data_IF_567227488769
#
_entry.id   IF_567227488769
#
_cell.length_a   1.000
_cell.length_b   1.000
_cell.length_c   1.000
_cell.angle_alpha   90.00
_cell.angle_beta   90.00
_cell.angle_gamma   90.00
#
_symmetry.space_group_name_H-M   'P 1'
#
loop_
_entity.id
_entity.type
_entity.pdbx_description
1 polymer ?
#
# COMPACT_ATOMS: atom_id res chain seq x y z
N UNK A 1 -13.92 -14.74 45.90
CA UNK A 1 -15.30 -14.57 44.90
C UNK A 1 -14.81 -14.57 43.31
N UNK A 2 -14.82 -15.90 43.16
CA UNK A 2 -14.39 -16.17 41.77
C UNK A 2 -15.66 -16.48 40.73
N UNK A 3 -15.74 -15.70 40.03
CA UNK A 3 -16.32 -15.42 38.71
C UNK A 3 -16.01 -16.56 37.45
N UNK A 4 -16.48 -17.11 36.95
CA UNK A 4 -16.24 -18.32 35.78
C UNK A 4 -16.63 -17.28 35.34
N UNK A 5 -16.74 -16.86 33.83
CA UNK A 5 -17.35 -16.19 32.67
C UNK A 5 -17.01 -17.87 32.19
N UNK A 6 -18.46 -18.12 31.10
CA UNK A 6 -18.79 -18.89 30.32
C UNK A 6 -18.96 -18.11 29.20
N UNK A 7 -18.21 -18.18 28.06
CA UNK A 7 -18.32 -17.75 26.87
C UNK A 7 -18.81 -18.98 25.71
N UNK A 8 -19.70 -18.22 25.59
CA UNK A 8 -20.82 -18.90 24.62
C UNK A 8 -19.66 -18.97 23.43
N UNK A 9 -19.97 -20.09 22.64
CA UNK A 9 -18.97 -20.06 21.29
C UNK A 9 -20.91 -20.58 20.50
N UNK A 10 -20.56 -19.51 19.53
CA UNK A 10 -21.77 -19.61 18.80
C UNK A 10 -21.31 -19.84 17.75
N UNK A 11 -21.03 -21.27 16.79
CA UNK A 11 -21.28 -21.70 16.01
C UNK A 11 -22.01 -21.33 14.48
N UNK A 12 -21.70 -20.43 13.90
CA UNK A 12 -22.55 -20.10 12.72
C UNK A 12 -21.62 -21.45 11.86
N UNK A 13 -23.10 -22.12 11.59
CA UNK A 13 -23.37 -23.08 10.23
C UNK A 13 -23.40 -21.91 8.98
N UNK A 14 -22.28 -21.82 8.37
CA UNK A 14 -22.46 -21.34 6.74
C UNK A 14 -23.03 -22.53 6.07
N UNK A 15 -24.54 -22.18 5.50
CA UNK A 15 -24.18 -22.68 4.37
C UNK A 15 -24.42 -22.25 3.64
N UNK A 16 -23.07 -23.03 2.69
CA UNK A 16 -22.41 -22.29 1.39
C UNK A 16 -23.53 -23.30 0.21
N UNK A 17 -24.75 -22.29 0.01
CA UNK A 17 -25.52 -23.12 -0.87
C UNK A 17 -24.90 -22.82 -2.16
N UNK A 18 -24.13 -23.58 -2.50
CA UNK A 18 -23.86 -23.99 -4.24
C UNK A 18 -24.79 -24.21 -4.99
N UNK A 19 -24.92 -22.56 -5.46
CA UNK A 19 -25.80 -22.53 -6.47
C UNK A 19 -25.21 -22.82 -8.09
N UNK A 20 -25.24 -24.23 -8.72
CA UNK A 20 -24.73 -24.43 -9.92
C UNK A 20 -25.51 -23.21 -10.83
N UNK A 21 -24.66 -22.24 -11.07
CA UNK A 21 -24.93 -21.43 -12.27
C UNK A 21 -24.20 -22.24 -13.19
N UNK A 22 -25.12 -22.50 -14.42
CA UNK A 22 -24.49 -22.82 -15.67
C UNK A 22 -23.46 -21.78 -16.04
N UNK A 23 -22.33 -21.12 -15.69
CA UNK A 23 -21.42 -20.45 -16.44
C UNK A 23 -20.98 -21.36 -17.93
N UNK A 24 -21.79 -21.07 -19.14
CA UNK A 24 -21.38 -21.49 -20.13
C UNK A 24 -19.91 -21.22 -20.26
N UNK A 25 -19.43 -22.37 -20.35
CA UNK A 25 -18.00 -22.25 -20.08
C UNK A 25 -17.33 -22.22 -21.85
N UNK A 26 -17.05 -20.94 -22.30
CA UNK A 26 -16.50 -20.77 -23.57
C UNK A 26 -15.08 -21.67 -23.52
N UNK A 27 -15.43 -23.14 -23.81
CA UNK A 27 -14.21 -23.81 -24.03
C UNK A 27 -13.43 -23.80 -25.30
N UNK A 28 -11.68 -23.37 -24.98
CA UNK A 28 -11.04 -23.07 -26.22
C UNK A 28 -10.56 -24.61 -27.07
N UNK A 29 -11.75 -24.47 -28.28
CA UNK A 29 -11.82 -26.10 -28.30
C UNK A 29 -10.05 -25.79 -29.40
N UNK A 30 -9.43 -26.25 -29.41
CA UNK A 30 -8.27 -26.55 -30.37
C UNK A 30 -8.54 -27.74 -31.39
N UNK A 31 -8.88 -27.82 -32.36
CA UNK A 31 -8.98 -28.91 -33.37
C UNK A 31 -7.32 -29.23 -34.15
N UNK A 32 -6.96 -30.60 -33.33
CA UNK A 32 -6.32 -30.58 -34.74
C UNK A 32 -6.56 -31.41 -35.55
N UNK A 33 -6.81 -30.74 -36.75
CA UNK A 33 -6.60 -31.82 -38.37
C UNK A 33 -5.52 -33.05 -38.31
N UNK A 34 -5.94 -34.05 -38.24
CA UNK A 34 -5.04 -35.32 -38.28
C UNK A 34 -5.11 -35.75 -39.84
N UNK A 35 -4.50 -34.90 -40.67
CA UNK A 35 -4.01 -35.18 -42.37
C UNK A 35 -2.34 -35.11 -42.06
N UNK A 36 -1.34 -35.86 -42.01
CA UNK A 36 -0.53 -36.91 -42.51
C UNK A 36 -0.03 -36.09 -43.98
N UNK A 37 1.11 -36.51 -43.77
CA UNK A 37 2.38 -36.59 -44.56
C UNK A 37 3.10 -35.23 -45.06
N UNK A 38 3.11 -34.54 -45.10
CA UNK A 38 4.56 -33.22 -45.51
C UNK A 38 4.54 -31.97 -44.99
N UNK A 39 5.63 -31.65 -44.46
CA UNK A 39 6.20 -30.18 -43.97
C UNK A 39 5.84 -29.01 -43.89
N UNK A 40 4.23 -29.45 -42.84
CA UNK A 40 3.28 -27.91 -42.69
C UNK A 40 3.23 -27.29 -41.25
N UNK A 41 3.88 -26.20 -40.89
CA UNK A 41 4.37 -25.55 -39.80
C UNK A 41 3.34 -25.13 -38.94
N UNK A 42 2.86 -26.10 -37.96
CA UNK A 42 2.31 -25.40 -36.61
C UNK A 42 3.04 -25.88 -35.43
N UNK A 43 4.00 -26.53 -35.00
CA UNK A 43 4.76 -27.34 -34.26
C UNK A 43 4.38 -26.34 -33.16
N UNK A 44 4.83 -25.11 -33.12
CA UNK A 44 4.94 -23.89 -32.17
C UNK A 44 3.27 -23.73 -31.61
N UNK A 45 3.41 -23.59 -29.90
CA UNK A 45 1.84 -23.06 -29.44
C UNK A 45 1.58 -21.95 -30.61
N UNK A 46 0.07 -21.51 -30.96
CA UNK A 46 -0.34 -20.50 -31.06
C UNK A 46 0.10 -19.00 -30.36
N UNK A 47 0.38 -17.93 -31.25
CA UNK A 47 0.78 -17.05 -30.46
C UNK A 47 -0.21 -15.99 -29.55
N UNK A 48 -0.19 -15.37 -28.39
CA UNK A 48 -1.17 -14.55 -27.40
C UNK A 48 -2.19 -14.02 -28.38
N UNK A 49 -3.60 -14.19 -27.88
CA UNK A 49 -4.55 -13.26 -28.93
C UNK A 49 -4.43 -11.79 -28.62
N UNK A 50 -4.32 -10.85 -29.60
CA UNK A 50 -4.94 -9.67 -29.31
C UNK A 50 -6.27 -9.65 -29.54
N UNK A 51 -7.12 -9.45 -28.63
CA UNK A 51 -8.37 -9.26 -28.83
C UNK A 51 -9.57 -9.92 -26.89
N UNK A 52 -10.42 -9.14 -27.18
CA UNK A 52 -11.51 -9.48 -26.17
C UNK A 52 -12.19 -10.92 -26.23
N UNK A 53 -12.12 -11.92 -27.17
CA UNK A 53 -12.70 -12.92 -27.10
C UNK A 53 -11.42 -14.07 -27.08
N UNK A 54 -11.98 -15.02 -26.67
CA UNK A 54 -11.05 -16.52 -26.71
C UNK A 54 -10.58 -16.56 -28.19
N UNK A 55 -9.40 -16.80 -28.58
CA UNK A 55 -8.96 -17.08 -30.27
C UNK A 55 -9.48 -18.67 -30.20
N UNK A 56 -9.60 -18.92 -31.46
CA UNK A 56 -10.20 -20.02 -31.71
C UNK A 56 -9.13 -19.94 -33.24
N UNK A 57 -8.16 -20.55 -32.93
CA UNK A 57 -6.43 -20.62 -32.89
C UNK A 57 -6.87 -22.24 -34.08
N UNK A 58 -6.83 -22.15 -35.91
CA UNK A 58 -6.74 -23.09 -36.32
C UNK A 58 -5.36 -22.92 -37.43
N UNK A 59 -4.72 -24.39 -37.54
CA UNK A 59 -3.79 -24.09 -38.11
C UNK A 59 -3.89 -24.55 -39.99
N UNK A 60 -3.50 -23.30 -40.80
CA UNK A 60 -4.00 -23.04 -42.23
C UNK A 60 -2.55 -23.49 -42.45
N UNK A 61 -2.59 -24.25 -43.90
CA UNK A 61 -1.22 -24.44 -44.37
C UNK A 61 0.06 -23.90 -44.07
N UNK A 62 0.34 -24.39 -42.49
CA UNK A 62 1.65 -24.37 -41.39
C UNK A 62 1.48 -22.57 -40.80
N UNK A 63 0.64 -22.31 -40.96
CA UNK A 63 0.58 -20.91 -39.92
C UNK A 63 -0.79 -21.16 -39.11
N UNK A 64 -1.13 -20.46 -37.65
CA UNK A 64 -1.80 -20.20 -36.49
C UNK A 64 -2.42 -18.91 -37.47
N UNK A 65 -4.03 -19.06 -37.95
CA UNK A 65 -5.00 -18.12 -38.48
C UNK A 65 -6.03 -18.10 -37.18
N UNK A 66 -6.48 -17.02 -36.64
CA UNK A 66 -7.34 -17.04 -35.52
C UNK A 66 -8.59 -16.86 -36.84
N UNK A 67 -9.36 -18.00 -36.43
CA UNK A 67 -10.41 -18.17 -37.03
C UNK A 67 -11.88 -18.11 -36.07
N UNK A 68 -11.43 -17.30 -35.49
CA UNK A 68 -12.85 -17.01 -34.58
C UNK A 68 -13.25 -15.20 -34.77
N UNK A 69 -11.93 -14.86 -35.95
CA UNK A 69 -12.13 -13.41 -36.29
C UNK A 69 -11.81 -12.24 -35.20
N UNK A 70 -11.65 -10.80 -35.20
CA UNK A 70 -11.35 -9.86 -34.46
C UNK A 70 -12.80 -9.90 -34.31
N UNK A 71 -12.97 -9.85 -33.12
CA UNK A 71 -14.82 -9.76 -32.57
C UNK A 71 -14.85 -8.41 -32.62
N UNK A 72 -15.83 -7.98 -32.65
CA UNK A 72 -16.26 -6.29 -32.50
C UNK A 72 -15.98 -6.42 -30.82
N UNK A 73 -15.01 -5.17 -30.47
CA UNK A 73 -15.09 -4.77 -29.56
C UNK A 73 -16.30 -4.42 -28.57
N UNK A 74 -16.74 -5.21 -27.66
CA UNK A 74 -17.84 -5.26 -26.75
C UNK A 74 -18.20 -3.63 -26.50
N UNK A 75 -19.46 -3.33 -26.90
CA UNK A 75 -19.87 -1.95 -26.62
C UNK A 75 -20.08 -1.61 -25.40
N UNK A 76 -19.44 -0.30 -24.73
CA UNK A 76 -19.82 0.20 -23.41
C UNK A 76 -21.25 0.39 -23.06
N UNK A 77 -22.08 0.39 -22.19
CA UNK A 77 -23.17 0.57 -21.80
C UNK A 77 -23.41 2.04 -22.65
N UNK A 78 -24.90 2.40 -22.98
CA UNK A 78 -25.08 3.68 -23.50
C UNK A 78 -24.95 5.10 -21.95
N UNK A 79 -25.31 4.50 -20.93
CA UNK A 79 -25.34 5.35 -19.61
C UNK A 79 -24.33 4.56 -18.70
N UNK A 80 -23.34 5.08 -18.11
CA UNK A 80 -22.97 4.54 -16.96
C UNK A 80 -22.87 3.57 -16.07
N UNK A 81 -23.12 2.30 -15.80
CA UNK A 81 -23.11 1.60 -14.95
C UNK A 81 -22.35 2.04 -13.40
N UNK A 82 -23.83 1.85 -12.44
CA UNK A 82 -23.43 1.90 -10.83
C UNK A 82 -22.51 0.57 -10.48
N UNK A 83 -21.66 1.22 -9.72
CA UNK A 83 -20.85 -0.04 -8.89
C UNK A 83 -21.42 -1.07 -8.42
N UNK A 84 -20.68 -2.51 -8.96
CA UNK A 84 -21.75 -3.48 -8.64
C UNK A 84 -23.06 -3.91 -9.70
N UNK A 85 -22.81 -3.34 -10.74
CA UNK A 85 -24.17 -3.75 -11.86
C UNK A 85 -23.33 -5.31 -12.56
N UNK A 86 -23.90 -6.11 -13.06
CA UNK A 86 -23.58 -7.34 -13.89
C UNK A 86 -23.03 -6.87 -15.18
N UNK A 87 -21.75 -7.48 -15.17
CA UNK A 87 -21.23 -7.22 -16.43
C UNK A 87 -21.04 -8.37 -17.22
N UNK A 88 -20.78 -8.23 -18.76
CA UNK A 88 -20.93 -9.57 -19.34
C UNK A 88 -18.96 -9.93 -19.85
N UNK A 89 -18.49 -8.85 -19.68
CA UNK A 89 -17.29 -9.32 -20.08
C UNK A 89 -15.76 -8.59 -19.41
N UNK A 90 -15.63 -9.52 -19.02
CA UNK A 90 -14.32 -9.22 -18.09
C UNK A 90 -12.81 -8.36 -18.25
N UNK A 91 -12.61 -7.48 -17.17
CA UNK A 91 -11.76 -6.70 -17.92
C UNK A 91 -12.38 -5.97 -18.82
N UNK A 92 -13.52 -5.56 -19.33
CA UNK A 92 -14.21 -4.29 -19.99
C UNK A 92 -14.08 -2.97 -19.49
N UNK A 93 -12.98 -2.31 -20.14
CA UNK A 93 -13.12 -0.90 -19.67
C UNK A 93 -13.89 0.07 -20.62
N UNK A 94 -14.83 0.69 -19.63
CA UNK A 94 -15.71 2.03 -20.46
C UNK A 94 -15.38 3.31 -19.59
N UNK A 95 -15.00 4.49 -20.80
CA UNK A 95 -14.70 5.77 -20.28
C UNK A 95 -15.92 6.13 -20.74
N UNK A 96 -16.56 7.11 -19.69
CA UNK A 96 -17.53 8.26 -19.66
C UNK A 96 -17.38 9.50 -19.68
N UNK A 97 -17.45 10.15 -21.14
CA UNK A 97 -17.47 12.07 -20.83
C UNK A 97 -18.86 12.71 -20.20
N UNK A 98 -18.75 13.47 -19.50
CA UNK A 98 -19.45 14.50 -18.95
C UNK A 98 -19.23 16.07 -19.22
N UNK A 99 -20.90 16.75 -19.43
CA UNK A 99 -20.78 17.86 -20.19
C UNK A 99 -20.49 19.29 -18.80
N UNK A 100 -20.55 18.92 -17.88
CA UNK A 100 -20.11 19.78 -16.64
C UNK A 100 -19.78 18.77 -15.82
N UNK A 101 -18.34 19.79 -15.31
CA UNK A 101 -17.31 19.86 -14.73
C UNK A 101 -17.80 18.93 -13.01
N UNK A 102 -17.45 17.64 -12.90
CA UNK A 102 -17.78 16.49 -11.94
C UNK A 102 -17.30 17.33 -11.04
N UNK A 103 -17.67 18.09 -9.57
CA UNK A 103 -17.16 18.91 -8.88
C UNK A 103 -16.31 18.25 -7.43
N UNK A 104 -15.26 17.47 -7.74
CA UNK A 104 -14.47 16.57 -7.34
C UNK A 104 -12.86 16.62 -7.84
N UNK A 105 -12.28 17.51 -8.38
CA UNK A 105 -10.75 17.92 -8.37
C UNK A 105 -10.31 18.91 -9.11
N UNK A 106 -9.13 18.94 -8.84
CA UNK A 106 -8.41 20.21 -9.56
C UNK A 106 -9.30 20.37 -10.83
N UNK A 107 -9.74 20.70 -11.69
CA UNK A 107 -10.13 21.31 -13.12
C UNK A 107 -9.01 20.74 -13.94
N UNK A 108 -8.70 20.02 -14.56
CA UNK A 108 -7.93 19.37 -15.40
C UNK A 108 -8.56 18.12 -16.21
N UNK A 109 -8.68 17.38 -15.08
CA UNK A 109 -9.18 15.98 -15.82
C UNK A 109 -10.49 15.46 -15.38
N UNK A 110 -11.39 16.26 -14.50
CA UNK A 110 -12.63 16.13 -13.96
C UNK A 110 -13.78 15.73 -14.84
N UNK A 111 -13.80 15.22 -16.16
CA UNK A 111 -14.74 15.00 -17.62
C UNK A 111 -15.04 13.19 -17.47
N UNK A 112 -13.56 12.59 -17.14
CA UNK A 112 -14.37 11.34 -17.48
C UNK A 112 -13.86 10.32 -16.49
N UNK A 113 -14.96 9.75 -16.58
CA UNK A 113 -15.13 8.44 -15.66
C UNK A 113 -14.51 6.85 -16.09
N UNK A 114 -14.13 6.56 -15.94
CA UNK A 114 -13.70 4.91 -16.30
C UNK A 114 -13.88 4.04 -15.45
N UNK A 115 -15.03 3.28 -15.76
CA UNK A 115 -15.36 1.91 -14.88
C UNK A 115 -14.72 0.88 -15.85
N UNK A 116 -14.68 -0.60 -14.90
CA UNK A 116 -13.96 -1.65 -15.23
C UNK A 116 -14.66 -2.98 -14.72
N UNK A 117 -15.16 -3.99 -15.41
CA UNK A 117 -15.75 -5.51 -15.45
C UNK A 117 -14.97 -5.97 -14.35
N UNK A 118 -14.99 -5.96 -13.20
CA UNK A 118 -14.09 -6.99 -12.70
C UNK A 118 -15.23 -8.11 -11.32
N UNK A 119 -14.65 -9.20 -11.58
CA UNK A 119 -15.29 -10.65 -10.99
C UNK A 119 -17.12 -10.25 -11.71
N UNK A 120 -17.10 -9.96 -12.73
CA UNK A 120 -19.01 -9.75 -13.17
C UNK A 120 -19.22 -8.56 -13.02
N UNK A 121 -18.61 -7.96 -12.09
CA UNK A 121 -19.26 -6.77 -11.94
C UNK A 121 -18.60 -5.32 -12.23
N UNK A 122 -19.68 -3.76 -12.90
CA UNK A 122 -18.98 -2.92 -12.94
C UNK A 122 -18.44 -2.45 -11.60
N UNK A 123 -16.82 -2.12 -11.52
CA UNK A 123 -16.43 -1.28 -10.79
C UNK A 123 -15.69 0.07 -11.10
N UNK A 124 -15.79 1.16 -10.68
CA UNK A 124 -15.33 2.13 -10.94
C UNK A 124 -13.37 2.39 -10.92
N UNK A 125 -13.11 2.36 -11.62
CA UNK A 125 -11.25 2.39 -12.12
C UNK A 125 -11.09 4.01 -11.78
N UNK A 126 -11.71 4.89 -12.24
CA UNK A 126 -11.37 6.27 -11.76
C UNK A 126 -11.50 6.61 -11.06
N UNK A 127 -11.21 7.46 -10.07
CA UNK A 127 -11.43 8.17 -8.71
C UNK A 127 -12.80 8.88 -8.42
N UNK A 128 -13.78 8.08 -8.60
CA UNK A 128 -15.41 8.58 -8.41
C UNK A 128 -14.72 9.77 -7.19
N UNK A 129 -15.45 10.67 -6.97
CA UNK A 129 -15.62 11.89 -6.78
C UNK A 129 -15.81 10.97 -4.94
N UNK A 130 -14.45 10.94 -4.21
CA UNK A 130 -14.26 10.78 -2.74
C UNK A 130 -14.04 12.15 -2.67
N UNK A 131 -15.02 13.00 -1.78
CA UNK A 131 -14.50 14.07 -1.41
C UNK A 131 -12.68 14.37 -0.91
N UNK A 132 -12.01 15.33 -0.97
CA UNK A 132 -10.41 14.98 -0.80
C UNK A 132 -10.38 14.14 0.57
N UNK A 133 -9.89 13.38 1.21
CA UNK A 133 -9.88 13.19 2.24
C UNK A 133 -9.26 14.31 3.39
N UNK A 134 -10.22 14.97 3.93
CA UNK A 134 -9.64 16.11 4.88
C UNK A 134 -8.33 15.38 5.86
N UNK A 135 -7.46 15.87 5.72
CA UNK A 135 -5.65 15.84 6.37
C UNK A 135 -5.94 15.62 7.84
N UNK A 136 -5.83 15.24 8.95
CA UNK A 136 -6.30 14.85 10.30
C UNK A 136 -5.64 16.68 10.75
N UNK A 137 -5.99 16.53 11.83
CA UNK A 137 -5.73 18.24 12.66
C UNK A 137 -4.02 18.15 13.14
N UNK A 138 -3.99 16.73 13.20
CA UNK A 138 -2.62 16.82 13.61
C UNK A 138 -1.99 15.41 12.82
N UNK A 139 -0.84 15.82 12.58
CA UNK A 139 0.46 14.77 11.95
C UNK A 139 -0.31 13.13 12.54
N UNK A 140 -0.05 12.18 11.27
CA UNK A 140 -0.69 10.45 12.01
C UNK A 140 1.09 10.27 12.68
N UNK A 141 0.82 9.20 13.24
CA UNK A 141 2.09 8.45 13.70
C UNK A 141 2.43 7.53 12.39
N UNK A 142 3.91 7.79 12.66
CA UNK A 142 4.45 6.53 11.42
C UNK A 142 4.11 5.31 11.92
N UNK A 143 3.70 4.39 10.33
CA UNK A 143 3.40 3.34 10.70
C UNK A 143 2.18 2.87 11.41
N UNK A 144 1.78 3.64 11.85
CA UNK A 144 -0.08 3.36 12.13
C UNK A 144 -1.14 3.14 11.13
N UNK A 145 -2.08 2.29 11.49
CA UNK A 145 -3.14 1.99 10.25
C UNK A 145 -4.35 3.57 9.55
N UNK A 146 -4.01 3.83 8.54
CA UNK A 146 -4.56 4.30 7.55
C UNK A 146 -5.62 3.44 6.77
N UNK A 147 -6.40 2.54 6.85
CA UNK A 147 -7.11 1.86 6.32
C UNK A 147 -8.52 2.56 5.74
N UNK A 148 -8.89 2.79 4.93
CA UNK A 148 -9.77 3.72 4.06
C UNK A 148 -9.27 5.38 3.86
N UNK A 149 -8.21 5.15 4.08
CA UNK A 149 -7.44 6.27 3.28
C UNK A 149 -6.97 5.90 2.48
N UNK A 150 -6.96 7.18 0.96
CA UNK A 150 -6.31 6.47 -0.49
C UNK A 150 -5.08 7.53 -0.72
N UNK A 151 -3.84 5.82 -1.09
CA UNK A 151 -2.98 6.02 -1.38
C UNK A 151 -2.08 7.60 -2.22
N UNK A 152 -3.09 7.96 -3.02
CA UNK A 152 -2.91 9.30 -3.82
C UNK A 152 -2.80 10.09 -2.94
N UNK A 153 -3.15 10.47 -1.84
CA UNK A 153 -3.18 11.93 -1.19
C UNK A 153 -1.94 12.01 -0.03
N UNK A 154 -1.48 13.09 0.04
CA UNK A 154 -0.20 13.29 0.70
C UNK A 154 -0.95 14.65 1.69
N UNK A 155 -0.14 14.44 2.96
CA UNK A 155 -1.31 15.74 3.89
C UNK A 155 0.29 16.52 4.29
N UNK A 156 0.37 17.67 3.93
CA UNK A 156 1.94 18.69 4.62
C UNK A 156 1.06 19.23 5.96
N UNK A 157 2.26 19.36 7.14
CA UNK A 157 2.07 19.50 8.31
C UNK A 157 3.23 20.32 8.56
N UNK A 158 2.81 21.56 9.25
CA UNK A 158 3.85 22.35 9.99
C UNK A 158 4.29 21.64 11.50
N UNK A 159 5.31 21.31 11.96
CA UNK A 159 5.04 21.01 13.66
C UNK A 159 6.37 21.77 14.19
N UNK A 160 5.65 22.79 14.98
CA UNK A 160 6.93 23.64 15.73
C UNK A 160 7.87 22.49 17.12
N UNK A 161 9.03 22.51 16.37
CA UNK A 161 9.95 21.84 17.01
C UNK A 161 10.76 22.60 18.12
N UNK A 162 11.98 22.08 19.25
CA UNK A 162 12.29 23.21 20.16
C UNK A 162 13.38 23.68 19.20
N UNK A 163 13.81 23.58 17.78
CA UNK A 163 14.89 24.17 16.89
C UNK A 163 14.54 24.84 15.81
N UNK A 164 12.62 24.82 15.92
CA UNK A 164 12.19 25.63 14.66
C UNK A 164 10.70 25.04 14.25
N UNK A 165 10.56 25.68 13.15
CA UNK A 165 9.15 24.81 12.56
C UNK A 165 9.73 23.42 11.62
N UNK A 166 9.50 22.45 11.72
CA UNK A 166 9.59 21.39 10.65
C UNK A 166 8.44 21.29 9.67
N UNK A 167 8.55 20.96 8.14
CA UNK A 167 7.48 20.28 7.32
C UNK A 167 7.70 19.13 7.37
N UNK A 168 6.69 18.58 7.10
CA UNK A 168 6.36 16.80 6.70
C UNK A 168 5.36 16.42 5.69
N UNK A 169 5.32 15.79 5.11
CA UNK A 169 4.53 14.65 3.97
C UNK A 169 3.77 13.72 5.16
N UNK A 170 2.76 13.16 5.55
CA UNK A 170 2.19 12.43 5.33
C UNK A 170 1.16 11.36 4.69
N UNK A 171 1.17 10.43 3.56
CA UNK A 171 0.51 9.60 2.93
C UNK A 171 0.38 8.21 3.63
N UNK A 172 -1.01 7.76 2.75
CA UNK A 172 -1.15 6.22 3.36
C UNK A 172 -0.27 5.01 2.38
N UNK A 173 0.60 4.17 3.18
CA UNK A 173 1.20 3.20 1.79
C UNK A 173 1.01 1.68 1.98
N UNK A 174 0.93 1.18 1.21
CA UNK A 174 0.55 -0.37 1.46
C UNK A 174 1.67 -1.24 1.84
N UNK A 175 1.92 -1.78 2.89
CA UNK A 175 3.36 -2.53 3.84
C UNK A 175 2.69 -3.86 3.66
N UNK A 176 3.26 -5.01 2.92
CA UNK A 176 2.38 -6.53 2.80
C UNK A 176 0.84 -6.02 2.70
N UNK A 177 -0.16 -6.61 3.22
CA UNK A 177 -1.32 -6.58 3.65
C UNK A 177 -1.88 -5.28 4.06
N UNK A 178 -1.27 -4.43 4.74
CA UNK A 178 -1.73 -3.62 5.67
C UNK A 178 -1.57 -2.22 4.70
N UNK A 179 -2.46 -1.33 4.65
CA UNK A 179 -2.00 0.29 5.34
C UNK A 179 -1.74 0.78 6.36
N UNK A 180 -0.46 1.70 5.62
CA UNK A 180 -0.03 2.34 7.03
C UNK A 180 0.48 3.99 6.87
N UNK A 181 0.30 4.80 7.50
CA UNK A 181 1.01 6.13 7.69
C UNK A 181 2.32 5.90 7.22
N UNK A 182 2.86 6.78 6.02
CA UNK A 182 3.73 6.76 5.77
C UNK A 182 4.34 8.47 6.04
N UNK A 183 5.40 8.85 7.12
CA UNK A 183 5.21 10.43 7.32
C UNK A 183 6.81 10.45 7.00
N UNK A 184 6.76 11.40 7.01
CA UNK A 184 8.60 11.94 6.55
C UNK A 184 8.41 13.47 6.47
N UNK A 185 9.90 14.07 7.10
CA UNK A 185 10.16 15.24 6.87
C UNK A 185 11.05 15.78 5.59
N UNK A 186 10.08 16.55 4.83
CA UNK A 186 11.33 16.81 3.91
C UNK A 186 11.54 18.22 4.04
N UNK A 187 11.47 19.33 5.23
CA UNK A 187 12.29 20.37 5.89
C UNK A 187 12.55 20.35 6.81
N UNK A 188 13.56 19.85 7.64
CA UNK A 188 13.54 19.86 8.96
C UNK A 188 14.58 20.96 9.70
N UNK A 189 14.36 21.68 10.58
CA UNK A 189 15.37 22.53 11.15
C UNK A 189 15.85 21.90 12.05
N UNK A 190 17.90 22.46 11.49
CA UNK A 190 18.78 21.85 12.54
C UNK A 190 19.18 22.62 14.21
N UNK A 191 18.98 21.81 14.84
CA UNK A 191 19.11 22.39 16.20
C UNK A 191 20.66 22.61 16.60
N UNK A 192 21.08 23.55 17.01
CA UNK A 192 22.25 24.43 16.86
C UNK A 192 23.20 23.68 18.18
N UNK A 193 22.22 23.19 18.91
CA UNK A 193 23.06 22.31 20.36
C UNK A 193 23.19 20.88 20.28
N UNK A 194 23.08 20.75 18.99
CA UNK A 194 22.77 19.03 18.64
C UNK A 194 21.64 17.94 18.59
N UNK A 195 21.46 16.71 18.87
CA UNK A 195 20.35 16.01 19.08
C UNK A 195 19.90 15.91 20.00
N UNK A 196 20.46 16.13 21.44
CA UNK A 196 19.88 16.37 22.92
C UNK A 196 19.08 17.46 23.30
N UNK A 197 18.95 18.62 22.31
CA UNK A 197 17.35 19.49 21.86
C UNK A 197 16.53 18.64 21.47
N UNK A 198 15.99 17.59 21.12
CA UNK A 198 15.04 17.30 20.40
C UNK A 198 14.19 16.82 21.41
N UNK A 199 13.25 17.45 21.88
CA UNK A 199 12.02 17.04 22.98
C UNK A 199 11.69 15.99 22.40
N UNK A 200 11.67 15.33 21.50
CA UNK A 200 9.99 14.23 20.54
C UNK A 200 10.48 13.29 19.68
N UNK A 201 10.47 12.23 19.87
CA UNK A 201 10.75 11.37 18.66
C UNK A 201 10.85 12.29 16.97
N UNK A 202 9.03 13.03 16.85
CA UNK A 202 8.98 13.44 15.86
C UNK A 202 9.97 14.23 15.72
N UNK A 203 10.42 15.40 16.14
CA UNK A 203 11.96 16.34 16.37
C UNK A 203 13.16 15.53 15.51
N UNK A 204 13.15 14.24 16.74
CA UNK A 204 14.62 13.62 16.24
C UNK A 204 14.35 13.34 14.76
N UNK A 205 13.32 12.68 15.11
CA UNK A 205 13.60 11.90 12.79
C UNK A 205 12.98 12.59 11.75
N UNK A 206 13.20 14.12 12.19
CA UNK A 206 13.19 15.14 11.01
C UNK A 206 15.17 15.64 10.51
N UNK A 207 15.98 15.36 11.78
CA UNK A 207 17.34 15.25 11.44
C UNK A 207 17.74 13.57 11.25
N UNK A 208 18.54 13.85 10.07
CA UNK A 208 19.02 12.92 9.57
C UNK A 208 20.55 12.58 10.58
N UNK A 209 21.03 13.23 11.26
CA UNK A 209 22.18 13.15 11.72
C UNK A 209 21.73 12.46 13.53
N UNK A 210 20.52 12.44 13.40
CA UNK A 210 20.13 11.88 14.44
C UNK A 210 19.18 10.72 14.99
N UNK A 211 19.13 10.29 15.94
CA UNK A 211 18.18 9.05 16.07
C UNK A 211 17.37 9.15 17.78
N UNK A 212 16.51 8.95 17.49
CA UNK A 212 15.15 8.41 18.79
C UNK A 212 15.06 7.33 18.86
N UNK A 213 15.97 7.05 20.43
CA UNK A 213 16.04 5.47 21.23
C UNK A 213 15.19 5.29 22.18
N UNK A 214 14.59 4.12 22.60
CA UNK A 214 13.50 4.10 23.44
C UNK A 214 14.15 2.98 24.59
N UNK A 215 14.09 2.86 25.74
CA UNK A 215 14.61 2.20 26.69
C UNK A 215 13.73 0.64 25.98
N UNK A 216 14.89 -0.43 26.06
CA UNK A 216 14.84 -1.43 25.68
C UNK A 216 13.67 -2.19 26.77
N UNK A 217 13.74 -3.66 26.68
CA UNK A 217 13.15 -4.53 27.59
C UNK A 217 13.28 -4.55 29.06
N UNK A 218 14.88 -4.26 28.90
CA UNK A 218 15.62 -4.31 30.58
C UNK A 218 15.48 -3.60 31.34
N UNK A 219 13.96 -3.80 32.15
CA UNK A 219 14.27 -2.63 32.84
C UNK A 219 15.22 -2.78 34.25
N UNK A 220 16.22 -1.68 34.52
CA UNK A 220 16.74 -1.65 35.54
C UNK A 220 18.34 -2.82 35.46
N UNK A 221 19.10 -2.91 34.00
CA UNK A 221 20.06 -3.29 33.77
C UNK A 221 21.15 -2.13 33.72
N UNK A 222 21.99 -2.42 34.32
CA UNK A 222 23.45 -1.57 33.67
C UNK A 222 23.50 -0.75 32.68
N UNK A 223 23.19 -0.66 31.46
CA UNK A 223 23.10 -0.20 30.30
C UNK A 223 21.62 -0.08 30.18
N UNK A 224 20.45 0.02 30.86
CA UNK A 224 19.48 -0.17 30.41
C UNK A 224 19.27 1.51 30.17
N UNK A 225 19.19 1.61 28.36
CA UNK A 225 18.64 3.17 29.10
C UNK A 225 17.44 3.66 29.88
N UNK A 226 17.57 4.95 30.54
CA UNK A 226 16.47 5.26 31.36
C UNK A 226 15.32 6.04 31.04
N UNK A 227 15.61 6.64 29.91
CA UNK A 227 14.06 7.64 29.73
C UNK A 227 14.67 7.64 27.65
N UNK A 228 13.50 7.84 27.31
CA UNK A 228 13.47 8.03 25.58
C UNK A 228 13.93 8.98 24.89
N UNK A 229 14.59 9.26 24.23
CA UNK A 229 15.65 10.31 24.01
C UNK A 229 16.31 10.48 22.44
N UNK A 230 16.64 11.52 21.59
CA UNK A 230 17.40 11.80 20.92
C UNK A 230 18.90 11.74 20.56
N UNK A 231 19.44 11.20 20.23
CA UNK A 231 20.97 10.95 20.72
C UNK A 231 21.45 11.03 18.93
N UNK A 232 22.73 10.99 18.56
CA UNK A 232 23.38 11.29 17.30
C UNK A 232 23.48 9.90 16.79
N UNK A 233 22.75 9.92 15.41
CA UNK A 233 22.93 8.78 14.47
C UNK A 233 24.12 7.45 14.53
N UNK A 234 25.53 8.14 14.79
CA UNK A 234 26.67 7.77 14.79
C UNK A 234 27.30 7.04 16.73
N UNK A 235 27.68 6.35 16.30
CA UNK A 235 27.97 5.74 17.78
C UNK A 235 28.95 6.24 18.67
N UNK A 236 28.58 7.02 19.51
CA UNK A 236 30.16 7.59 20.34
C UNK A 236 31.18 6.65 20.49
N UNK A 237 32.63 7.63 20.51
CA UNK A 237 33.72 6.19 21.13
C UNK A 237 34.11 7.26 22.28
N UNK A 238 35.40 7.04 23.01
CA UNK A 238 36.20 7.41 24.50
C UNK A 238 35.81 8.99 24.35
N UNK A 239 36.74 9.39 22.99
CA UNK A 239 36.64 10.70 23.24
C UNK A 239 35.94 11.51 22.35
N UNK A 240 34.77 11.39 21.58
CA UNK A 240 34.08 11.76 20.60
C UNK A 240 32.74 12.63 21.84
N UNK A 241 32.54 12.59 22.62
CA UNK A 241 31.64 13.15 23.68
C UNK A 241 32.25 14.28 24.07
N UNK A 242 31.48 15.26 24.19
CA UNK A 242 31.53 16.75 24.71
C UNK A 242 31.99 16.77 26.15
N UNK A 243 33.04 17.38 26.70
CA UNK A 243 33.29 17.59 28.21
C UNK A 243 32.71 17.67 29.25
N UNK A 244 32.30 16.46 29.72
CA UNK A 244 31.50 16.30 30.94
C UNK A 244 30.58 14.70 30.61
N UNK A 245 30.41 14.51 29.64
CA UNK A 245 29.96 13.58 28.81
C UNK A 245 30.61 12.00 29.07
N UNK A 246 30.40 10.86 29.16
CA UNK A 246 31.13 9.74 29.14
C UNK A 246 30.21 9.29 27.83
N UNK A 247 30.88 7.96 27.13
CA UNK A 247 30.22 7.21 25.95
C UNK A 247 29.63 6.17 26.76
N UNK A 248 28.93 6.00 26.54
CA UNK A 248 27.71 4.54 27.03
C UNK A 248 27.27 3.93 26.43
N UNK A 249 27.37 2.57 26.53
CA UNK A 249 26.68 1.60 25.83
C UNK A 249 25.50 1.31 26.51
N UNK A 250 24.20 1.50 25.65
CA UNK A 250 22.87 1.74 26.17
C UNK A 250 22.02 0.32 25.91
N UNK A 251 21.40 -0.16 26.15
CA UNK A 251 20.43 -1.03 25.31
C UNK A 251 19.37 -0.24 25.10
N UNK A 252 18.61 -0.33 23.97
CA UNK A 252 17.17 0.43 23.26
C UNK A 252 16.03 -0.97 22.68
N UNK A 253 15.30 -0.17 22.56
CA UNK A 253 14.64 -0.92 21.66
C UNK A 253 14.86 -0.93 20.05
N UNK A 254 14.94 -1.76 19.33
CA UNK A 254 15.30 -1.62 17.86
C UNK A 254 13.52 -1.67 17.36
N UNK A 255 12.87 -2.32 17.92
CA UNK A 255 11.59 -2.85 17.31
C UNK A 255 10.06 -1.56 17.96
N UNK A 256 10.49 -0.23 18.25
CA UNK A 256 10.04 1.01 18.58
C UNK A 256 8.83 1.29 17.62
N UNK A 257 7.69 0.60 17.44
CA UNK A 257 6.60 1.03 16.41
C UNK A 257 7.02 0.53 15.68
N UNK A 258 7.59 -1.16 15.74
CA UNK A 258 7.71 -1.88 14.61
C UNK A 258 7.05 -3.52 15.28
N UNK A 259 6.22 -4.18 14.41
CA UNK A 259 6.09 -5.72 14.91
C UNK A 259 6.90 -6.09 14.99
N UNK A 260 8.42 -6.20 15.30
CA UNK A 260 8.82 -7.17 15.59
C UNK A 260 9.38 -7.45 17.21
N UNK A 261 9.90 -8.69 17.58
CA UNK A 261 10.02 -9.24 19.09
C UNK A 261 12.09 -9.22 19.77
N UNK A 262 12.50 -8.38 19.09
CA UNK A 262 13.44 -7.57 19.47
C UNK A 262 13.66 -6.40 20.03
N UNK A 263 14.26 -6.44 21.94
CA UNK A 263 13.92 -5.26 22.40
C UNK A 263 15.15 -4.94 23.24
N UNK A 264 16.19 -5.45 23.35
CA UNK A 264 17.71 -5.23 23.67
C UNK A 264 18.73 -5.05 22.61
N UNK A 265 18.61 -4.11 21.35
CA UNK A 265 19.72 -3.29 20.89
C UNK A 265 20.61 -3.08 20.90
N UNK A 266 21.92 -2.85 21.23
CA UNK A 266 23.02 -2.01 21.79
C UNK A 266 23.51 -1.03 20.89
N UNK A 267 23.87 0.18 21.80
CA UNK A 267 24.77 1.59 20.75
C UNK A 267 24.99 2.40 21.91
N UNK A 268 26.14 3.07 21.48
CA UNK A 268 27.05 4.04 22.15
C UNK A 268 26.25 5.20 22.08
N UNK A 269 26.66 6.01 23.16
CA UNK A 269 25.55 7.44 23.37
C UNK A 269 26.73 7.91 24.33
N UNK A 270 26.75 9.73 24.22
CA UNK A 270 27.38 10.19 25.53
C UNK A 270 25.97 10.58 26.57
N UNK A 271 26.49 10.45 27.53
CA UNK A 271 25.82 10.89 28.50
C UNK A 271 26.49 11.46 29.78
N UNK A 272 25.81 12.27 30.42
CA UNK A 272 26.36 13.02 31.35
C UNK A 272 26.85 12.24 32.83
#
# INVERSE_FOLDING_TARGET
MNRQNAGNVIRATILVALGLGSLGACANDVSFGVEDDGDGSCATPPPPADGWCPPAWTCISGQWVDTAGACPEPACPSIEPATGDGCSVEGQLCQYEYDEEVPCGDDEWGYTVSVQCVAGAWTHISNYCQPEPVCPDQAPVHGTDCTGWYDAYFCDYAVDTTCGTAYLDAYCEWVGDQQIWNVSFYDAPTCEDGCAAYGSEVGCAADSACRWLVPGCETGGPNALTEAGCYPTDDCSADSCEPGQTCQVVSYDPCHNQPCGACAAEGAVCME
#
